data_IF_428764683517
#
_entry.id   IF_428764683517
#
_cell.length_a   1.000
_cell.length_b   1.000
_cell.length_c   1.000
_cell.angle_alpha   90.00
_cell.angle_beta   90.00
_cell.angle_gamma   90.00
#
_symmetry.space_group_name_H-M   'P 1'
#
loop_
_entity.id
_entity.type
_entity.pdbx_description
1 polymer ?
#
# COMPACT_ATOMS: atom_id res chain seq x y z
N UNK A 1 15.32 22.39 -47.95
CA UNK A 1 15.22 21.48 -47.01
C UNK A 1 17.18 21.47 -45.80
N UNK A 2 16.44 21.77 -44.50
CA UNK A 2 16.05 20.62 -43.71
C UNK A 2 15.32 21.39 -42.35
N UNK A 3 13.80 20.79 -42.17
CA UNK A 3 13.10 21.25 -40.64
C UNK A 3 14.01 20.01 -39.70
N UNK A 4 14.67 21.16 -38.85
CA UNK A 4 14.67 20.31 -37.15
C UNK A 4 13.50 20.25 -36.60
N UNK A 5 12.50 19.03 -36.89
CA UNK A 5 11.83 18.87 -35.92
C UNK A 5 11.90 18.56 -34.46
N UNK A 6 11.79 19.49 -33.62
CA UNK A 6 12.18 18.79 -32.49
C UNK A 6 11.35 17.87 -32.14
N UNK A 7 11.99 16.34 -32.01
CA UNK A 7 10.94 15.27 -30.94
C UNK A 7 10.65 15.88 -29.46
N UNK A 8 10.04 16.79 -29.69
CA UNK A 8 9.30 16.21 -27.89
C UNK A 8 9.09 15.31 -27.72
N UNK A 9 9.81 14.89 -26.57
CA UNK A 9 9.37 13.27 -26.16
C UNK A 9 8.34 13.54 -25.20
N UNK A 10 6.81 12.41 -26.15
CA UNK A 10 5.52 12.37 -25.16
C UNK A 10 5.97 11.93 -23.98
N UNK A 11 6.09 13.03 -22.61
CA UNK A 11 6.02 12.38 -21.61
C UNK A 11 5.08 11.42 -21.51
N UNK A 12 5.09 9.90 -21.27
CA UNK A 12 4.00 9.16 -21.29
C UNK A 12 3.78 9.18 -19.60
N UNK A 13 2.30 10.20 -18.95
CA UNK A 13 2.16 10.75 -17.50
C UNK A 13 1.66 8.92 -16.88
N UNK A 14 2.49 8.54 -16.21
CA UNK A 14 2.31 7.38 -15.52
C UNK A 14 2.02 8.21 -13.38
N UNK A 15 1.47 7.37 -12.78
CA UNK A 15 1.14 7.04 -11.50
C UNK A 15 1.91 5.66 -10.64
N UNK A 16 1.56 6.19 -9.05
CA UNK A 16 1.33 4.85 -8.96
C UNK A 16 0.48 5.05 -7.95
N UNK A 17 -0.86 3.99 -8.42
CA UNK A 17 -2.57 4.29 -7.70
C UNK A 17 -1.63 2.68 -6.24
N UNK A 18 -2.22 3.17 -5.37
CA UNK A 18 -2.28 3.17 -3.97
C UNK A 18 -3.72 3.04 -3.26
N UNK A 19 -3.64 1.47 -2.66
CA UNK A 19 -4.58 1.96 -1.59
C UNK A 19 -4.45 2.24 -0.50
N UNK A 20 -5.49 3.03 0.62
CA UNK A 20 -4.56 3.27 1.79
C UNK A 20 -4.67 2.25 2.81
N UNK A 21 -3.71 2.83 3.91
CA UNK A 21 -3.30 1.53 4.93
C UNK A 21 -4.21 1.04 5.75
N UNK A 22 -5.39 1.48 5.90
CA UNK A 22 -6.70 1.81 7.10
C UNK A 22 -8.15 0.78 5.92
N UNK A 23 -7.05 0.56 4.55
CA UNK A 23 -8.61 -0.07 3.37
C UNK A 23 -8.14 -1.70 3.49
N UNK A 24 -9.21 -1.91 4.17
CA UNK A 24 -9.54 -3.79 3.73
C UNK A 24 -10.19 -3.75 2.35
N UNK A 25 -9.98 -4.94 2.30
CA UNK A 25 -10.04 -5.00 0.29
C UNK A 25 -10.69 -6.75 0.67
N UNK A 26 -12.19 -6.88 0.32
CA UNK A 26 -12.33 -8.30 -0.61
C UNK A 26 -13.03 -8.44 -0.91
N UNK A 27 -12.77 -9.86 -1.87
CA UNK A 27 -12.86 -9.76 -3.21
C UNK A 27 -13.22 -11.27 -3.10
N UNK A 28 -14.89 -11.67 -3.77
CA UNK A 28 -15.73 -12.89 -4.06
C UNK A 28 -15.72 -12.75 -5.05
N UNK A 29 -15.23 -14.07 -6.26
CA UNK A 29 -15.54 -13.47 -7.70
C UNK A 29 -15.84 -12.45 -8.41
N UNK A 30 -16.52 -11.80 -9.06
CA UNK A 30 -16.37 -10.82 -9.68
C UNK A 30 -17.07 -9.32 -8.64
N UNK A 31 -17.12 -9.57 -7.87
CA UNK A 31 -17.82 -8.90 -6.33
C UNK A 31 -16.16 -7.96 -5.59
N UNK A 32 -16.07 -6.70 -5.12
CA UNK A 32 -15.47 -6.91 -4.33
C UNK A 32 -15.44 -5.43 -3.60
N UNK A 33 -15.61 -5.76 -2.42
CA UNK A 33 -15.46 -4.44 -1.09
C UNK A 33 -14.24 -3.86 -1.23
N UNK A 34 -14.28 -2.10 -0.68
CA UNK A 34 -13.29 -1.50 -0.11
C UNK A 34 -13.96 -1.30 0.99
N UNK A 35 -13.34 -1.17 2.55
CA UNK A 35 -14.07 -0.97 3.70
C UNK A 35 -12.97 -0.12 4.18
N UNK A 36 -12.83 1.46 4.52
CA UNK A 36 -12.10 2.18 5.62
C UNK A 36 -12.49 1.91 6.94
N UNK A 37 -11.70 1.29 7.28
CA UNK A 37 -11.37 0.86 8.74
C UNK A 37 -11.52 2.95 9.75
N UNK A 38 -11.19 3.71 9.24
CA UNK A 38 -11.28 4.68 9.96
C UNK A 38 -12.32 5.43 10.25
N UNK A 39 -13.09 5.61 9.00
CA UNK A 39 -14.61 6.02 8.71
C UNK A 39 -15.66 5.09 9.26
N UNK A 40 -15.81 3.96 9.20
CA UNK A 40 -16.36 3.25 8.33
C UNK A 40 -17.29 3.04 7.11
N UNK A 41 -16.95 3.84 6.48
CA UNK A 41 -17.35 3.94 4.97
C UNK A 41 -17.19 2.75 3.90
N UNK A 42 -17.86 2.20 3.13
CA UNK A 42 -17.22 1.63 1.94
C UNK A 42 -17.64 1.82 0.55
N UNK A 43 -17.06 0.90 -0.56
CA UNK A 43 -17.28 0.99 -1.71
C UNK A 43 -17.32 -0.45 -2.07
N UNK A 44 -18.53 -0.89 -2.48
CA UNK A 44 -18.66 -2.32 -2.78
C UNK A 44 -19.26 -1.74 -4.50
N UNK A 45 -18.67 -2.96 -5.51
CA UNK A 45 -19.05 -3.24 -6.98
C UNK A 45 -18.97 -4.81 -7.01
N UNK A 46 -20.35 -4.68 -7.55
CA UNK A 46 -21.13 -6.45 -7.92
C UNK A 46 -21.15 -6.13 -9.61
N UNK A 47 -20.58 -7.70 -9.44
CA UNK A 47 -20.05 -8.41 -10.97
C UNK A 47 -19.35 -7.20 -12.12
N UNK A 48 -18.03 -6.47 -10.83
CA UNK A 48 -17.39 -5.57 -11.97
C UNK A 48 -15.78 -6.46 -12.06
N UNK A 49 -16.15 -7.58 -13.10
CA UNK A 49 -14.56 -8.39 -13.38
C UNK A 49 -13.64 -7.19 -13.96
N UNK A 50 -13.79 -6.27 -14.53
CA UNK A 50 -12.79 -5.29 -14.86
C UNK A 50 -12.03 -5.16 -13.81
N UNK A 51 -12.77 -4.57 -12.78
CA UNK A 51 -12.20 -3.68 -11.28
C UNK A 51 -11.25 -4.79 -10.36
N UNK A 52 -12.24 -6.17 -10.77
CA UNK A 52 -11.73 -6.98 -9.85
C UNK A 52 -10.51 -7.03 -10.61
N UNK A 53 -9.85 -7.67 -12.12
CA UNK A 53 -8.82 -7.58 -12.69
C UNK A 53 -7.96 -6.49 -12.44
N UNK A 54 -8.20 -4.78 -12.41
CA UNK A 54 -7.72 -4.61 -11.89
C UNK A 54 -6.68 -4.35 -10.51
N UNK A 55 -7.73 -4.83 -9.49
CA UNK A 55 -7.68 -4.35 -8.68
C UNK A 55 -6.07 -5.80 -8.02
N UNK A 56 -6.70 -7.04 -8.44
CA UNK A 56 -5.76 -8.12 -7.88
C UNK A 56 -4.28 -8.33 -7.85
N UNK A 57 -3.87 -7.38 -8.86
CA UNK A 57 -2.26 -6.85 -8.68
C UNK A 57 -2.00 -6.68 -7.49
N UNK A 58 -2.71 -5.73 -6.99
CA UNK A 58 -2.98 -5.24 -5.72
C UNK A 58 -2.35 -5.92 -4.75
N UNK A 59 -3.04 -6.95 -4.43
CA UNK A 59 -2.98 -8.45 -3.32
C UNK A 59 -1.63 -8.35 -3.29
N UNK A 60 -0.91 -9.09 -4.33
CA UNK A 60 0.61 -9.83 -3.93
C UNK A 60 1.45 -9.39 -3.53
N UNK A 61 2.10 -9.81 -2.40
CA UNK A 61 3.41 -9.80 -1.99
C UNK A 61 4.37 -9.09 -2.86
N UNK A 62 3.85 -9.08 -4.37
CA UNK A 62 5.54 -8.45 -5.10
C UNK A 62 5.10 -6.55 -5.02
N UNK A 63 3.66 -6.28 -5.32
CA UNK A 63 2.93 -5.52 -5.03
C UNK A 63 2.57 -4.45 -3.87
N UNK A 64 1.92 -5.69 -2.66
CA UNK A 64 1.99 -4.43 -1.60
C UNK A 64 1.15 -3.23 -1.54
N UNK A 65 -0.02 -3.55 -2.45
CA UNK A 65 -1.15 -2.41 -2.33
C UNK A 65 -0.27 -1.72 -3.25
N UNK A 66 0.64 -1.31 -4.03
CA UNK A 66 0.90 0.04 -5.13
C UNK A 66 0.75 -0.81 -6.45
N UNK A 67 0.71 -0.41 -7.44
CA UNK A 67 0.81 -0.53 -8.80
C UNK A 67 1.01 0.57 -10.02
N UNK A 68 1.41 0.68 -10.93
CA UNK A 68 1.58 1.26 -11.82
C UNK A 68 0.50 1.45 -12.53
N UNK A 69 0.49 2.45 -13.23
CA UNK A 69 -0.80 2.67 -13.77
C UNK A 69 -0.27 4.13 -14.77
N UNK A 70 -0.94 3.70 -15.94
CA UNK A 70 -0.20 4.81 -17.44
C UNK A 70 -1.31 5.44 -17.67
N UNK A 71 -1.33 6.80 -17.99
CA UNK A 71 -2.14 7.72 -18.55
C UNK A 71 -3.10 6.86 -20.08
N UNK A 72 -2.33 6.40 -20.70
CA UNK A 72 -3.05 5.56 -22.12
C UNK A 72 -3.66 4.05 -21.86
N UNK A 73 -3.53 3.81 -20.36
CA UNK A 73 -4.02 2.94 -20.19
C UNK A 73 -5.78 3.32 -19.42
N UNK A 74 -5.68 4.38 -19.14
CA UNK A 74 -6.61 4.94 -18.10
C UNK A 74 -7.77 5.56 -18.85
N UNK A 75 -6.86 5.96 -20.23
CA UNK A 75 -7.85 7.12 -21.66
C UNK A 75 -8.76 5.41 -22.51
N UNK A 76 -7.80 4.86 -22.32
CA UNK A 76 -9.09 2.98 -22.77
C UNK A 76 -9.42 2.74 -22.15
N UNK A 77 -9.56 2.86 -20.70
CA UNK A 77 -10.39 2.38 -19.66
C UNK A 77 -11.42 3.30 -18.91
N UNK A 78 -12.03 3.98 -19.58
CA UNK A 78 -13.19 4.82 -18.73
C UNK A 78 -13.63 4.42 -17.52
N UNK A 79 -14.16 2.98 -17.64
CA UNK A 79 -14.58 2.69 -16.01
C UNK A 79 -13.73 2.42 -15.04
N UNK A 80 -12.56 2.14 -15.09
CA UNK A 80 -11.64 1.68 -14.06
C UNK A 80 -11.01 3.39 -13.76
N UNK A 81 -11.32 4.37 -14.94
CA UNK A 81 -10.80 5.46 -14.55
C UNK A 81 -11.20 5.99 -13.69
N UNK A 82 -13.20 6.22 -13.45
CA UNK A 82 -13.93 6.13 -13.24
C UNK A 82 -14.08 5.71 -11.74
N UNK A 83 -14.32 4.71 -11.62
CA UNK A 83 -13.00 3.94 -10.29
C UNK A 83 -11.98 4.58 -9.60
N UNK A 84 -10.83 4.43 -10.19
CA UNK A 84 -9.85 5.49 -9.50
C UNK A 84 -10.47 7.15 -8.98
N UNK A 85 -11.04 7.74 -9.74
CA UNK A 85 -11.88 9.04 -9.00
C UNK A 85 -12.83 8.60 -8.14
N UNK A 86 -13.23 7.39 -7.81
CA UNK A 86 -14.20 7.44 -6.57
C UNK A 86 -13.59 6.71 -5.86
N UNK A 87 -12.43 5.80 -5.57
CA UNK A 87 -11.69 5.68 -4.63
C UNK A 87 -10.97 7.19 -3.94
N UNK A 88 -10.26 7.57 -4.59
CA UNK A 88 -9.94 9.17 -4.18
C UNK A 88 -10.60 9.77 -3.61
N UNK A 89 -11.96 10.25 -4.18
CA UNK A 89 -13.38 10.82 -3.37
C UNK A 89 -13.41 10.31 -1.99
N UNK A 90 -13.64 8.78 -1.79
CA UNK A 90 -13.72 8.43 -0.42
C UNK A 90 -12.96 8.19 0.44
N UNK A 91 -11.27 8.73 0.42
CA UNK A 91 -10.24 8.41 0.91
C UNK A 91 -9.90 6.72 1.33
N UNK A 92 -10.03 5.76 0.03
CA UNK A 92 -9.81 4.47 -0.28
C UNK A 92 -8.47 4.75 -0.99
N UNK A 93 -7.88 5.12 -1.84
CA UNK A 93 -7.15 4.92 -2.86
C UNK A 93 -6.79 6.13 -2.92
N UNK A 94 -5.31 7.10 -3.65
CA UNK A 94 -4.91 7.71 -4.61
C UNK A 94 -3.76 7.50 -5.54
N UNK A 95 -3.51 8.46 -6.09
CA UNK A 95 -2.74 8.47 -7.39
C UNK A 95 -1.48 9.44 -6.94
N UNK A 96 0.00 9.29 -6.67
CA UNK A 96 1.30 9.17 -6.33
C UNK A 96 1.63 9.71 -8.06
N UNK A 97 2.26 11.04 -8.41
CA UNK A 97 2.78 11.07 -9.87
C UNK A 97 4.00 10.33 -9.98
N UNK A 98 4.51 9.68 -10.72
CA UNK A 98 6.09 9.10 -10.89
C UNK A 98 6.97 9.90 -10.89
N UNK A 99 7.02 10.97 -11.22
CA UNK A 99 8.08 12.21 -11.12
C UNK A 99 8.47 12.31 -9.47
N UNK A 100 7.61 11.99 -8.57
CA UNK A 100 7.81 11.98 -7.21
C UNK A 100 9.24 10.56 -6.83
N UNK A 101 8.93 9.82 -7.12
CA UNK A 101 9.19 8.54 -7.00
C UNK A 101 10.02 7.52 -8.36
N UNK A 102 10.71 7.76 -8.50
CA UNK A 102 12.00 7.15 -9.32
C UNK A 102 11.75 5.09 -9.03
N UNK A 103 11.47 4.86 -8.16
CA UNK A 103 10.98 3.43 -7.79
C UNK A 103 9.75 3.38 -7.53
N UNK A 104 9.20 2.33 -7.26
CA UNK A 104 8.15 1.89 -6.91
C UNK A 104 7.51 2.07 -5.17
N UNK A 105 6.83 2.73 -4.86
CA UNK A 105 6.68 2.97 -3.52
C UNK A 105 6.41 1.97 -2.86
N UNK A 106 7.25 1.54 -1.33
CA UNK A 106 6.75 0.51 -0.36
C UNK A 106 5.74 0.83 0.17
N UNK A 107 4.69 0.15 0.51
CA UNK A 107 3.85 0.44 1.38
C UNK A 107 3.40 -1.16 2.17
N UNK A 108 3.37 -0.79 3.51
CA UNK A 108 3.00 -2.11 4.28
C UNK A 108 1.67 -2.35 4.25
N UNK A 109 1.59 -3.50 3.99
CA UNK A 109 0.17 -4.12 3.94
C UNK A 109 -0.22 -5.11 5.24
N UNK A 110 -1.16 -3.73 5.54
CA UNK A 110 -1.85 -4.31 6.91
C UNK A 110 -2.80 -5.80 6.61
N UNK A 111 -2.26 -7.01 7.64
CA UNK A 111 -2.21 -8.04 7.78
C UNK A 111 -3.60 -7.90 8.61
N UNK A 112 -4.47 -8.13 7.99
CA UNK A 112 -5.89 -8.06 9.13
C UNK A 112 -6.22 -9.38 9.91
N UNK A 113 -5.90 -9.45 11.17
CA UNK A 113 -6.08 -11.00 11.92
C UNK A 113 -7.20 -10.62 12.37
N UNK A 114 -8.29 -10.76 11.65
CA UNK A 114 -9.93 -11.03 12.24
C UNK A 114 -9.76 -12.55 12.18
N UNK A 115 -9.38 -12.89 13.85
CA UNK A 115 -9.99 -13.85 14.15
C UNK A 115 -11.40 -14.51 13.76
N UNK A 116 -11.47 -15.79 12.87
CA UNK A 116 -12.48 -15.88 12.09
C UNK A 116 -13.30 -17.43 12.65
N UNK A 117 -12.91 -17.68 14.38
CA UNK A 117 -12.81 -18.59 15.17
C UNK A 117 -14.21 -17.59 16.23
N UNK A 118 -15.53 -17.25 15.31
CA UNK A 118 -16.61 -17.05 16.01
C UNK A 118 -16.28 -17.59 17.86
N UNK A 119 -16.10 -18.91 18.14
CA UNK A 119 -16.49 -19.33 19.49
C UNK A 119 -15.12 -18.46 20.29
N UNK A 120 -13.53 -18.32 19.68
CA UNK A 120 -12.88 -17.40 20.78
C UNK A 120 -13.35 -15.75 20.60
N UNK A 121 -14.07 -15.37 19.79
CA UNK A 121 -14.76 -14.17 19.68
C UNK A 121 -15.36 -13.99 21.12
N UNK A 122 -15.99 -14.93 21.25
CA UNK A 122 -17.28 -14.84 22.44
C UNK A 122 -16.79 -15.35 23.39
N UNK A 123 -15.72 -15.96 23.84
CA UNK A 123 -14.37 -16.03 24.69
C UNK A 123 -13.82 -14.85 25.57
N UNK A 124 -14.40 -14.08 24.52
CA UNK A 124 -13.52 -12.26 25.14
C UNK A 124 -14.51 -11.53 24.35
N UNK A 125 -15.41 -11.18 25.53
CA UNK A 125 -16.65 -10.20 25.27
C UNK A 125 -16.66 -8.60 25.37
N UNK A 126 -15.22 -8.45 25.64
CA UNK A 126 -14.44 -6.76 25.57
C UNK A 126 -14.00 -6.66 24.68
N UNK A 127 -13.18 -7.34 23.52
CA UNK A 127 -12.98 -7.27 22.52
C UNK A 127 -13.93 -7.14 21.42
N UNK A 128 -14.11 -5.55 21.13
CA UNK A 128 -14.48 -5.09 19.69
C UNK A 128 -13.88 -5.31 18.35
N UNK A 129 -14.51 -5.41 17.27
CA UNK A 129 -13.95 -5.52 16.12
C UNK A 129 -13.78 -4.23 15.70
N UNK A 130 -12.89 -3.59 15.90
CA UNK A 130 -11.93 -1.93 15.79
C UNK A 130 -11.28 -1.73 16.63
N UNK A 131 -10.82 -2.32 17.63
CA UNK A 131 -10.02 -1.76 18.83
C UNK A 131 -8.83 -1.06 17.82
N UNK A 132 -8.17 -0.14 18.80
CA UNK A 132 -7.02 0.25 18.22
C UNK A 132 -5.52 -0.42 18.47
N UNK A 133 -5.63 -1.38 17.61
CA UNK A 133 -4.79 -2.37 16.88
C UNK A 133 -3.35 -1.99 17.62
N UNK A 134 -2.83 -0.39 17.46
CA UNK A 134 -1.60 -0.24 17.53
C UNK A 134 -1.56 0.04 19.40
N UNK A 135 -2.92 -0.21 20.03
CA UNK A 135 -2.40 0.06 21.38
C UNK A 135 -1.32 -1.18 21.85
N UNK A 136 -2.05 -2.60 20.43
CA UNK A 136 -0.84 -4.29 21.36
C UNK A 136 -0.07 -3.77 20.37
N UNK A 137 0.81 -2.90 19.62
CA UNK A 137 2.32 -3.23 19.03
C UNK A 137 3.30 -2.85 20.21
N UNK A 138 4.30 -4.11 20.44
CA UNK A 138 5.04 -4.17 20.62
C UNK A 138 5.98 -3.64 20.63
N UNK A 139 6.47 -4.06 18.91
CA UNK A 139 7.12 -4.24 18.07
C UNK A 139 7.06 -4.34 16.46
N UNK A 140 8.26 -3.65 15.99
CA UNK A 140 8.42 -3.15 14.35
C UNK A 140 9.38 -4.15 13.70
N UNK A 141 9.19 -5.16 13.04
CA UNK A 141 10.44 -5.75 12.01
C UNK A 141 10.36 -5.39 10.53
N UNK A 142 11.29 -4.59 10.62
CA UNK A 142 11.64 -3.79 9.07
C UNK A 142 12.73 -4.74 8.71
N UNK A 143 11.88 -6.03 7.35
CA UNK A 143 13.45 -6.90 6.86
C UNK A 143 13.45 -6.30 4.91
N UNK A 144 14.70 -5.17 5.14
CA UNK A 144 14.61 -5.27 3.74
C UNK A 144 15.46 -6.32 3.14
N UNK A 145 14.43 -6.80 2.68
CA UNK A 145 15.14 -7.73 1.63
C UNK A 145 15.47 -6.96 -0.19
N UNK A 146 16.13 -6.83 -0.38
CA UNK A 146 16.93 -6.70 -1.61
C UNK A 146 16.68 -7.59 -2.46
N UNK A 147 16.08 -7.58 -3.84
CA UNK A 147 16.40 -8.70 -4.74
C UNK A 147 17.74 -8.29 -5.35
N UNK A 148 19.06 -8.60 -4.61
CA UNK A 148 20.60 -8.74 -5.05
C UNK A 148 20.98 -8.88 -6.38
N UNK A 149 22.00 -8.38 -7.16
CA UNK A 149 22.26 -8.05 -8.08
C UNK A 149 23.79 -9.16 -7.46
N UNK A 150 24.54 -10.27 -8.06
CA UNK A 150 25.84 -10.76 -6.85
C UNK A 150 26.61 -10.02 -6.94
N UNK A 151 26.91 -9.21 -7.39
CA UNK A 151 28.12 -7.57 -7.80
C UNK A 151 27.73 -7.18 -6.83
N UNK A 152 26.39 -6.68 -6.40
CA UNK A 152 26.61 -5.99 -4.84
C UNK A 152 26.73 -6.60 -3.35
N UNK A 153 26.86 -7.65 -3.72
CA UNK A 153 26.88 -8.20 -2.49
C UNK A 153 27.85 -8.38 -2.19
N UNK A 154 28.85 -9.10 -2.99
CA UNK A 154 30.51 -8.66 -2.58
C UNK A 154 31.26 -7.32 -2.19
N UNK A 155 30.23 -6.60 -3.06
CA UNK A 155 30.82 -4.83 -3.02
C UNK A 155 30.48 -4.47 -1.48
N UNK A 156 29.19 -5.00 -0.64
CA UNK A 156 28.66 -4.55 0.32
C UNK A 156 28.08 -5.37 1.41
N UNK A 157 28.84 -6.11 2.01
CA UNK A 157 28.69 -7.18 2.93
C UNK A 157 27.99 -6.84 3.90
N UNK A 158 28.68 -5.92 4.32
CA UNK A 158 28.03 -5.44 6.43
C UNK A 158 26.42 -5.10 5.57
N UNK A 159 26.20 -4.03 4.87
CA UNK A 159 24.87 -4.04 4.24
C UNK A 159 23.40 -4.79 4.20
N UNK A 160 23.96 -5.87 3.97
CA UNK A 160 23.46 -7.38 4.19
C UNK A 160 23.20 -8.60 4.94
N UNK A 161 24.41 -7.85 5.90
CA UNK A 161 24.09 -9.09 7.24
C UNK A 161 23.20 -8.28 8.25
N UNK A 162 23.34 -6.60 7.67
CA UNK A 162 22.34 -5.52 9.00
C UNK A 162 20.98 -5.12 8.29
N UNK A 163 20.89 -5.46 7.42
CA UNK A 163 19.47 -5.24 6.79
C UNK A 163 18.12 -5.46 7.06
N UNK A 164 18.19 -5.74 8.13
CA UNK A 164 17.44 -5.76 9.08
C UNK A 164 17.46 -5.18 10.73
N UNK A 165 16.28 -4.12 10.63
CA UNK A 165 16.15 -3.35 12.01
C UNK A 165 14.89 -3.53 12.81
N UNK A 166 15.29 -3.89 14.21
CA UNK A 166 14.23 -4.74 15.07
C UNK A 166 14.28 -2.90 16.32
N UNK A 167 12.40 -2.51 16.30
CA UNK A 167 12.58 -1.58 17.22
C UNK A 167 11.63 -1.84 18.60
N UNK A 168 11.75 -1.70 19.28
CA UNK A 168 10.69 -1.56 20.20
C UNK A 168 9.45 -0.33 20.28
N UNK A 169 8.88 -0.95 20.18
CA UNK A 169 7.76 0.24 20.16
C UNK A 169 7.08 0.83 21.43
N UNK A 170 7.15 1.45 22.21
CA UNK A 170 7.28 2.02 23.53
C UNK A 170 5.94 2.50 23.61
N UNK A 171 4.55 1.78 24.05
CA UNK A 171 3.34 2.66 23.73
C UNK A 171 3.12 4.00 25.10
N UNK A 172 4.06 3.32 25.84
CA UNK A 172 4.15 4.56 27.43
C UNK A 172 4.58 5.62 27.57
N UNK A 173 4.73 6.49 26.12
CA UNK A 173 5.58 7.53 25.73
C UNK A 173 4.38 8.53 25.04
N UNK A 174 3.20 8.09 24.29
CA UNK A 174 2.74 8.46 23.17
C UNK A 174 1.02 8.50 23.74
N UNK A 175 0.42 9.85 24.11
CA UNK A 175 -0.32 9.92 24.23
C UNK A 175 -1.11 11.17 23.20
N UNK A 176 -0.31 11.26 21.81
CA UNK A 176 -0.85 11.64 20.25
C UNK A 176 -0.41 11.49 19.43
N UNK A 177 -1.06 11.21 18.18
CA UNK A 177 -0.54 10.75 16.71
C UNK A 177 0.97 10.63 17.13
N UNK A 178 1.62 9.32 16.92
CA UNK A 178 2.75 8.96 16.80
C UNK A 178 3.05 9.16 15.22
N UNK A 179 3.24 10.66 14.44
CA UNK A 179 4.56 10.55 13.32
C UNK A 179 5.94 10.11 14.15
N UNK A 180 6.36 9.02 13.50
CA UNK A 180 7.87 8.48 13.37
C UNK A 180 8.72 9.34 12.95
N UNK A 181 9.27 10.20 13.66
CA UNK A 181 9.87 11.65 13.42
C UNK A 181 11.21 11.00 12.50
N UNK A 182 11.64 12.58 11.95
CA UNK A 182 12.72 11.86 10.53
C UNK A 182 14.27 11.10 11.09
N UNK A 183 13.90 12.03 12.36
CA UNK A 183 15.46 11.78 12.55
C UNK A 183 15.91 9.79 12.95
N UNK A 184 14.61 9.80 13.88
CA UNK A 184 14.19 8.17 14.20
C UNK A 184 14.48 7.31 12.47
N UNK A 185 13.86 7.72 11.17
CA UNK A 185 13.34 7.02 10.01
C UNK A 185 15.35 7.43 9.51
N UNK A 186 15.88 8.53 9.92
CA UNK A 186 17.47 8.26 9.57
C UNK A 186 18.33 7.25 9.79
N UNK A 187 17.57 7.17 11.29
CA UNK A 187 18.76 5.98 11.74
C UNK A 187 18.46 4.56 11.22
N UNK A 188 17.04 4.35 10.02
CA UNK A 188 17.23 3.43 9.22
C UNK A 188 18.18 3.04 8.41
N UNK A 189 18.82 4.27 7.64
CA UNK A 189 19.80 4.79 6.57
C UNK A 189 21.44 4.95 6.96
#
# INVERSE_FOLDING_TARGET
MSNKKSNSSVKTTSWWYFVERYVHISIKKNDILFYNTLTGKYLEYRDRKDIVMFVMPLLTGKNLQVIKVTRGYLDNHPGIYGFIKRTKKYYIADLLDTVFSEGKPIQMMNILNIHRDINKLKSYPERSIGEDIIKNLDQINLYIHSRINPHLREKYPLLFKEAHKQFLFNHHLTHSDVELDVEHIRKLF
#
